data_IF_730129988041
#
_entry.id   IF_730129988041
#
_cell.length_a   1.000
_cell.length_b   1.000
_cell.length_c   1.000
_cell.angle_alpha   90.00
_cell.angle_beta   90.00
_cell.angle_gamma   90.00
#
_symmetry.space_group_name_H-M   'P 1'
#
loop_
_entity.id
_entity.type
_entity.pdbx_description
1 polymer ?
#
# COMPACT_ATOMS: atom_id res chain seq x y z
N UNK A 1 9.27 -17.89 13.62
CA UNK A 1 9.62 -16.77 13.62
C UNK A 1 8.50 -16.19 12.62
N UNK A 2 7.44 -15.23 12.36
CA UNK A 2 6.48 -14.73 11.36
C UNK A 2 7.79 -14.59 10.31
N UNK A 3 7.45 -14.74 8.81
CA UNK A 3 8.15 -13.98 8.18
C UNK A 3 7.53 -13.12 7.57
N UNK A 4 8.09 -11.54 7.82
CA UNK A 4 7.65 -10.32 7.79
C UNK A 4 7.07 -10.30 5.94
N UNK A 5 5.86 -10.19 5.31
CA UNK A 5 5.71 -10.23 4.46
C UNK A 5 6.01 -8.84 3.99
N UNK A 6 5.94 -8.84 3.09
CA UNK A 6 6.98 -7.21 1.89
C UNK A 6 6.02 -6.95 0.89
N UNK A 7 4.82 -6.23 0.51
CA UNK A 7 4.11 -5.87 -0.33
C UNK A 7 4.74 -4.36 -1.28
N UNK A 8 4.52 -4.32 -1.82
CA UNK A 8 5.05 -3.98 -3.58
C UNK A 8 5.53 -2.14 -3.16
N UNK A 9 4.89 -1.92 -1.50
CA UNK A 9 5.73 -0.41 -1.48
C UNK A 9 7.42 -0.58 -1.20
N UNK A 10 7.87 -1.46 -1.45
CA UNK A 10 9.33 -1.89 -0.58
C UNK A 10 10.34 -0.85 -1.27
N UNK A 11 9.81 -0.40 -2.74
CA UNK A 11 10.50 0.16 -3.78
C UNK A 11 10.37 1.77 -3.49
N UNK A 12 9.08 2.19 -2.55
CA UNK A 12 9.13 3.48 -2.21
C UNK A 12 10.08 4.22 -2.07
N UNK A 13 10.02 5.52 -2.70
CA UNK A 13 10.61 6.67 -2.12
C UNK A 13 9.92 7.55 -0.93
N UNK A 14 9.11 7.43 -0.72
CA UNK A 14 8.49 7.89 0.82
C UNK A 14 8.28 7.29 1.73
N UNK A 15 8.82 7.94 2.71
CA UNK A 15 8.89 7.29 3.87
C UNK A 15 7.94 6.60 4.58
N UNK A 16 6.71 7.56 3.80
CA UNK A 16 5.23 7.30 4.56
C UNK A 16 4.88 5.90 3.85
N UNK A 17 5.49 5.09 2.73
CA UNK A 17 4.62 4.32 2.06
C UNK A 17 5.52 2.97 2.53
N UNK A 18 6.62 3.55 2.63
CA UNK A 18 7.91 2.81 3.78
C UNK A 18 7.65 2.28 4.61
N UNK A 19 6.56 2.99 5.65
CA UNK A 19 5.96 2.21 6.93
C UNK A 19 4.86 1.42 6.89
N UNK A 20 4.11 1.24 5.78
CA UNK A 20 2.85 0.56 5.29
C UNK A 20 3.73 -1.11 4.56
N UNK A 21 5.23 -1.07 4.50
CA UNK A 21 5.31 -2.45 3.55
C UNK A 21 4.97 -3.77 4.22
N UNK A 22 5.02 -3.85 5.78
CA UNK A 22 5.30 -4.82 6.02
C UNK A 22 3.52 -5.20 6.65
N UNK A 23 2.56 -4.30 6.19
CA UNK A 23 1.58 -4.79 6.71
C UNK A 23 1.05 -5.75 5.52
N UNK A 24 -0.02 -6.50 5.96
CA UNK A 24 -0.56 -7.87 6.41
C UNK A 24 -1.38 -7.54 4.60
N UNK A 25 -1.91 -6.79 4.61
CA UNK A 25 -2.57 -5.68 3.05
C UNK A 25 -0.98 -6.00 1.72
N UNK A 26 -2.33 -6.44 0.63
CA UNK A 26 -1.26 -6.27 -0.69
C UNK A 26 -0.98 -4.91 -0.78
N UNK A 27 -0.76 -3.96 -0.63
CA UNK A 27 -0.57 -2.35 -1.20
C UNK A 27 0.28 -2.71 -2.21
N UNK A 28 -0.71 -2.00 -3.18
CA UNK A 28 0.22 -1.11 -4.68
C UNK A 28 0.80 -0.39 -4.17
N UNK A 29 1.70 0.76 -5.07
CA UNK A 29 1.99 1.97 -5.57
C UNK A 29 0.80 2.22 -6.14
N UNK A 30 0.91 3.68 -6.35
CA UNK A 30 0.03 4.37 -7.46
C UNK A 30 0.44 3.90 -9.11
N UNK A 31 -0.23 3.25 -9.65
CA UNK A 31 0.13 2.97 -10.95
C UNK A 31 -0.72 1.91 -11.63
N UNK A 32 -0.47 1.64 -12.94
CA UNK A 32 -1.48 0.72 -13.73
C UNK A 32 -1.03 -0.60 -13.69
N UNK A 33 -0.51 -0.83 -12.88
CA UNK A 33 -0.57 -2.45 -12.27
C UNK A 33 -1.90 -2.83 -11.15
N UNK A 34 -1.61 -1.54 -10.27
CA UNK A 34 -3.06 -1.93 -9.32
C UNK A 34 -3.78 -1.90 -10.13
N UNK A 35 -4.37 -0.91 -10.93
CA UNK A 35 -5.51 -1.43 -12.01
C UNK A 35 -5.98 -2.41 -12.96
N UNK A 36 -4.67 -2.80 -13.50
CA UNK A 36 -4.58 -3.69 -14.09
C UNK A 36 -5.48 -4.73 -13.35
N UNK A 37 -4.29 -5.02 -12.22
CA UNK A 37 -4.91 -6.49 -11.11
C UNK A 37 -6.50 -6.55 -11.15
N UNK A 38 -7.00 -5.31 -10.46
CA UNK A 38 -8.45 -4.89 -10.36
C UNK A 38 -8.90 -5.24 -11.72
N UNK A 39 -8.86 -4.58 -12.27
CA UNK A 39 -9.30 -5.57 -13.87
C UNK A 39 -9.50 -6.85 -14.33
N UNK A 40 -8.48 -7.73 -14.17
CA UNK A 40 -7.82 -9.09 -14.17
C UNK A 40 -9.03 -9.80 -13.11
N UNK A 41 -9.22 -9.51 -12.03
CA UNK A 41 -9.22 -10.09 -10.62
C UNK A 41 -11.38 -9.59 -10.58
N UNK A 42 -11.62 -9.03 -11.53
CA UNK A 42 -12.74 -8.02 -11.37
C UNK A 42 -13.56 -7.34 -10.08
N UNK A 43 -12.52 -6.92 -9.15
CA UNK A 43 -12.27 -6.68 -8.18
C UNK A 43 -12.45 -4.63 -7.69
N UNK A 44 -13.26 -4.06 -7.09
CA UNK A 44 -12.85 -2.76 -6.81
C UNK A 44 -11.34 -2.40 -6.70
N UNK A 45 -11.20 -0.91 -6.52
CA UNK A 45 -9.99 -0.64 -6.12
C UNK A 45 -10.31 0.08 -4.72
N UNK A 46 -9.63 -0.38 -3.87
CA UNK A 46 -9.54 0.36 -2.61
C UNK A 46 -8.46 1.85 -2.41
N UNK A 47 -9.02 2.88 -2.85
CA UNK A 47 -7.78 3.80 -2.93
C UNK A 47 -7.42 4.88 -1.42
N UNK A 48 -6.27 4.25 -0.52
CA UNK A 48 -5.96 5.10 0.78
C UNK A 48 -4.96 6.42 0.17
N UNK A 49 -5.15 7.46 0.86
CA UNK A 49 -3.83 8.67 0.67
C UNK A 49 -3.90 8.97 1.78
N UNK A 50 -2.79 9.48 2.20
CA UNK A 50 -2.47 9.94 3.19
C UNK A 50 -1.04 10.49 3.41
N UNK A 51 -0.55 11.50 4.28
CA UNK A 51 1.08 12.03 4.49
C UNK A 51 1.72 12.02 5.69
N UNK A 52 2.92 11.96 5.87
CA UNK A 52 3.52 11.62 7.21
C UNK A 52 3.17 12.26 8.36
N UNK A 53 2.61 13.45 8.55
CA UNK A 53 2.31 14.17 9.10
C UNK A 53 0.88 14.79 9.87
N UNK A 54 -0.18 13.76 8.55
CA UNK A 54 -1.50 13.59 8.94
C UNK A 54 -1.86 13.64 10.32
N UNK A 55 -1.85 13.74 11.13
CA UNK A 55 -3.06 13.54 12.71
C UNK A 55 -3.67 12.30 12.46
N UNK A 56 -5.00 12.22 11.49
CA UNK A 56 -5.33 10.96 11.19
C UNK A 56 -4.84 9.63 10.65
N UNK A 57 -4.09 9.61 9.69
CA UNK A 57 -3.51 8.79 8.95
C UNK A 57 -2.73 7.64 9.69
N UNK A 58 -2.11 8.23 10.79
CA UNK A 58 -1.24 7.00 11.52
C UNK A 58 -2.54 6.74 13.20
N UNK A 59 -3.42 7.22 12.94
CA UNK A 59 -4.72 7.06 13.94
C UNK A 59 -5.47 5.63 13.54
N UNK A 60 -5.47 5.32 12.22
CA UNK A 60 -5.80 3.95 11.78
C UNK A 60 -5.51 2.91 11.81
#
# INVERSE_FOLDING_TARGET
>A
MSEKHVNHLANEKSPYLLQHVHNPIDWYPWGEEAFAKAREEDKPVFFSCGYSTCHWCHVH
#
